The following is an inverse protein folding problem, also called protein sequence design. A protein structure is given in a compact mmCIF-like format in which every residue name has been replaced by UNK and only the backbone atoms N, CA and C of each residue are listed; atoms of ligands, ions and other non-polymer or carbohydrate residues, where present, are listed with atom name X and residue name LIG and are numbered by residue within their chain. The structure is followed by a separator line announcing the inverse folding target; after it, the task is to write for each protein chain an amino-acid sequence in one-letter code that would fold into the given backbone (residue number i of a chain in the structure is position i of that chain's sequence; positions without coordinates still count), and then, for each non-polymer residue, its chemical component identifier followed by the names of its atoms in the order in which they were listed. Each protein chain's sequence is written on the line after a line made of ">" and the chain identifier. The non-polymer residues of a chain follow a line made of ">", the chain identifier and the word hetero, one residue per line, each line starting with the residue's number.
data_IF_664592243663
#
_entry.id   IF_664592243663
#
_cell.length_a   1.000
_cell.length_b   1.000
_cell.length_c   1.000
_cell.angle_alpha   90.00
_cell.angle_beta   90.00
_cell.angle_gamma   90.00
#
_symmetry.space_group_name_H-M   'P 1'
#
loop_
_entity.id
_entity.type
_entity.pdbx_description
1 polymer ?
#
# COMPACT_ATOMS: atom_id res chain seq x y z
N UNK A 1 -14.42 -2.74 -8.52
CA UNK A 1 -13.67 -1.57 -8.09
C UNK A 1 -12.16 -2.63 -8.38
N UNK A 2 -11.55 -1.62 -9.85
CA UNK A 2 -10.14 -2.07 -10.05
C UNK A 2 -9.12 -1.80 -8.92
N UNK A 3 -8.28 -2.46 -9.26
CA UNK A 3 -7.18 -2.44 -7.86
C UNK A 3 -6.49 -1.00 -8.11
N UNK A 4 -5.82 -0.32 -7.57
CA UNK A 4 -4.44 1.01 -8.11
C UNK A 4 -3.42 0.53 -9.10
N UNK A 5 -2.92 -0.31 -9.04
CA UNK A 5 -2.07 -1.43 -9.62
C UNK A 5 -2.61 -1.42 -11.04
N UNK A 6 -4.07 -2.51 -11.10
CA UNK A 6 -4.55 -2.34 -12.30
C UNK A 6 -5.12 -1.12 -12.86
N UNK A 7 -5.44 -0.11 -12.47
CA UNK A 7 -5.44 1.36 -13.19
C UNK A 7 -4.23 2.52 -13.70
N UNK A 8 -3.46 2.21 -13.04
CA UNK A 8 -2.20 2.26 -13.51
C UNK A 8 -1.50 1.40 -15.00
N UNK A 9 -1.59 0.44 -14.71
CA UNK A 9 -1.35 -0.55 -16.24
C UNK A 9 -2.12 0.08 -17.47
N UNK A 10 -3.60 0.06 -17.25
CA UNK A 10 -4.32 0.53 -18.27
C UNK A 10 -4.34 2.20 -18.69
N UNK A 11 -3.38 2.96 -17.22
CA UNK A 11 -3.02 4.53 -18.02
C UNK A 11 -1.71 4.50 -18.49
N UNK A 12 -0.84 3.25 -18.69
CA UNK A 12 0.22 3.48 -18.35
C UNK A 12 1.44 4.00 -18.13
N UNK A 13 1.07 3.94 -16.74
CA UNK A 13 1.60 4.71 -15.49
C UNK A 13 2.39 3.76 -14.75
N UNK A 14 3.71 4.17 -14.35
CA UNK A 14 4.63 2.95 -13.42
C UNK A 14 3.74 2.09 -12.72
N UNK A 15 3.44 0.85 -13.22
CA UNK A 15 2.59 -0.20 -11.56
C UNK A 15 3.64 0.04 -10.50
N UNK A 16 4.52 -0.22 -10.85
CA UNK A 16 5.87 -0.26 -9.68
C UNK A 16 5.68 0.25 -8.59
N UNK A 17 5.12 1.84 -8.65
CA UNK A 17 5.14 2.59 -7.51
C UNK A 17 3.76 2.49 -6.97
N UNK A 18 2.73 1.66 -7.19
CA UNK A 18 1.53 1.46 -6.56
C UNK A 18 1.65 0.48 -5.41
N UNK A 19 2.90 -0.43 -5.47
CA UNK A 19 3.20 -0.71 -3.83
C UNK A 19 4.41 0.29 -3.30
N UNK A 20 4.96 0.88 -3.46
CA UNK A 20 5.98 1.78 -2.75
C UNK A 20 5.29 2.42 -1.39
N UNK A 21 6.14 2.00 -0.62
CA UNK A 21 5.40 2.25 0.92
C UNK A 21 5.29 4.01 0.98
N UNK A 22 3.69 4.25 0.87
CA UNK A 22 3.42 5.98 1.34
C UNK A 22 4.04 6.54 2.00
N UNK A 23 5.25 7.56 2.16
CA UNK A 23 5.20 8.52 3.46
C UNK A 23 4.57 9.52 3.14
N UNK A 24 3.99 9.54 4.57
CA UNK A 24 2.98 11.10 4.66
C UNK A 24 3.97 11.85 5.41
N UNK A 25 4.13 12.99 5.07
CA UNK A 25 4.87 14.41 5.37
C UNK A 25 3.41 14.77 6.33
N UNK A 26 3.75 15.25 7.71
CA UNK A 26 3.00 16.32 8.49
C UNK A 26 3.95 17.11 9.52
N UNK A 27 4.30 17.73 8.80
CA UNK A 27 5.19 19.10 9.74
C UNK A 27 6.54 18.69 9.28
N UNK A 28 7.18 18.89 10.50
CA UNK A 28 8.28 18.30 10.28
C UNK A 28 8.83 16.76 11.16
N UNK A 29 7.39 15.97 10.71
CA UNK A 29 7.43 14.64 11.05
C UNK A 29 6.99 13.79 9.61
N UNK A 30 7.90 12.95 9.19
CA UNK A 30 7.57 11.46 8.13
C UNK A 30 7.41 10.45 9.05
N UNK A 31 6.52 10.04 8.85
CA UNK A 31 5.95 8.53 8.84
C UNK A 31 5.55 7.74 7.88
N UNK A 32 5.85 6.97 7.69
CA UNK A 32 6.09 5.62 6.92
C UNK A 32 4.80 4.40 7.28
N UNK A 33 3.82 5.00 6.11
CA UNK A 33 2.24 4.19 5.83
C UNK A 33 2.71 3.28 5.33
N UNK A 34 2.83 2.05 6.32
CA UNK A 34 3.04 0.38 5.68
C UNK A 34 1.53 0.14 5.81
N UNK A 35 0.48 0.11 4.61
CA UNK A 35 -0.61 -0.43 4.82
C UNK A 35 -0.54 -1.93 3.93
N UNK A 36 -0.21 -2.86 5.22
CA UNK A 36 -0.42 -4.74 4.48
C UNK A 36 -1.41 -4.87 4.08
N UNK A 37 -0.95 -4.68 2.29
CA UNK A 37 -2.00 -5.64 2.20
C UNK A 37 -1.80 -7.19 1.78
N UNK A 38 -3.54 -7.86 1.60
CA UNK A 38 -3.58 -9.42 2.19
C UNK A 38 -4.18 -9.50 3.32
N UNK A 39 -4.87 -10.53 3.56
CA UNK A 39 -5.70 -11.24 4.91
C UNK A 39 -4.72 -10.65 6.12
N UNK A 40 -4.80 -9.91 6.83
CA UNK A 40 -4.37 -10.07 8.25
C UNK A 40 -4.30 -11.56 9.05
N UNK A 41 -3.38 -12.15 9.36
CA UNK A 41 -3.74 -12.85 10.17
C UNK A 41 -3.82 -12.31 11.80
N UNK A 42 -4.82 -12.61 12.26
CA UNK A 42 -5.12 -12.72 13.76
C UNK A 42 -4.33 -13.12 14.43
N UNK A 43 -3.45 -12.29 15.26
CA UNK A 43 -2.72 -12.60 16.17
C UNK A 43 -2.97 -13.93 17.18
N UNK A 44 -4.53 -14.34 17.04
CA UNK A 44 -5.11 -15.51 18.13
C UNK A 44 -5.16 -16.77 17.15
N UNK A 45 -4.33 -16.64 15.83
CA UNK A 45 -4.27 -18.30 14.73
C UNK A 45 -3.40 -18.82 15.15
N UNK A 46 -2.75 -19.08 16.37
CA UNK A 46 -1.71 -19.92 16.84
C UNK A 46 -2.37 -20.49 18.24
N UNK A 47 -3.67 -22.08 18.08
CA UNK A 47 -3.83 -22.25 19.45
C UNK A 47 -3.44 -23.34 19.02
#
# INVERSE_FOLDING_TARGET
>A
MKSNRQARHILGLDHKISNQRKVVTEGEKSSVVNNPTGRKRHADSKK
#
